data_IF_986136094135
#
_entry.id   IF_986136094135
#
_cell.length_a   1.000
_cell.length_b   1.000
_cell.length_c   1.000
_cell.angle_alpha   90.00
_cell.angle_beta   90.00
_cell.angle_gamma   90.00
#
_symmetry.space_group_name_H-M   'P 1'
#
loop_
_entity.id
_entity.type
_entity.pdbx_description
1 polymer ?
#
# COMPACT_ATOMS: atom_id res chain seq x y z
N UNK A 1 27.84 33.60 31.02
CA UNK A 1 28.10 32.50 29.94
C UNK A 1 26.48 31.95 30.09
N UNK A 2 25.56 31.82 29.50
CA UNK A 2 24.08 31.24 29.08
C UNK A 2 24.05 29.88 28.71
N UNK A 3 23.70 28.98 29.30
CA UNK A 3 23.77 26.83 28.86
C UNK A 3 23.20 27.41 27.73
N UNK A 4 23.63 26.65 26.51
CA UNK A 4 23.06 26.79 25.24
C UNK A 4 22.18 25.22 25.54
N UNK A 5 20.63 25.99 25.66
CA UNK A 5 19.67 25.03 25.64
C UNK A 5 20.21 23.98 24.41
N UNK A 6 19.95 22.55 24.83
CA UNK A 6 20.37 21.50 23.56
C UNK A 6 18.54 21.82 22.46
N UNK A 7 18.75 21.86 21.76
CA UNK A 7 17.68 21.47 21.20
C UNK A 7 16.75 20.46 21.54
N UNK A 8 15.76 20.69 21.49
CA UNK A 8 14.60 19.79 22.08
C UNK A 8 13.90 19.14 21.04
N UNK A 9 15.20 17.85 20.54
CA UNK A 9 14.33 17.20 19.89
C UNK A 9 13.05 16.69 19.68
N UNK A 10 12.14 16.97 18.87
CA UNK A 10 10.84 16.68 18.93
C UNK A 10 10.75 15.71 18.63
N UNK A 11 9.53 14.66 19.92
CA UNK A 11 9.75 13.51 19.50
C UNK A 11 9.39 12.92 17.89
N UNK A 12 9.52 11.84 17.88
CA UNK A 12 9.72 11.49 16.43
C UNK A 12 7.52 11.25 16.49
N UNK A 13 7.57 12.23 14.86
CA UNK A 13 6.25 12.48 14.56
C UNK A 13 5.35 11.25 14.57
N UNK A 14 4.81 11.03 15.23
CA UNK A 14 3.78 9.74 15.60
C UNK A 14 3.31 9.06 14.09
N UNK A 15 3.98 8.18 13.52
CA UNK A 15 3.97 7.07 12.39
C UNK A 15 2.71 6.65 12.42
N UNK A 16 1.98 6.36 13.80
CA UNK A 16 0.48 5.22 13.21
C UNK A 16 -0.24 5.46 12.52
N UNK A 17 -1.05 6.63 12.33
CA UNK A 17 -1.99 7.04 11.67
C UNK A 17 -1.14 7.04 10.06
N UNK A 18 -0.32 7.25 9.77
CA UNK A 18 0.49 7.34 8.52
C UNK A 18 0.70 5.85 7.85
N UNK A 19 0.98 5.10 9.02
CA UNK A 19 1.46 3.39 8.48
C UNK A 19 0.07 2.61 8.62
N UNK A 20 -0.59 2.97 9.69
CA UNK A 20 -1.80 2.31 9.17
C UNK A 20 -3.09 2.59 7.79
N UNK A 21 -2.92 3.81 7.73
CA UNK A 21 -3.27 3.92 6.34
C UNK A 21 -2.66 3.69 5.22
N UNK A 22 -1.50 3.43 5.11
CA UNK A 22 -0.71 2.57 4.00
C UNK A 22 -1.01 1.49 4.04
N UNK A 23 -0.92 0.60 5.28
CA UNK A 23 -1.71 -0.54 5.50
C UNK A 23 -2.84 -1.07 4.93
N UNK A 24 -4.09 0.29 5.55
CA UNK A 24 -5.96 -0.41 4.57
C UNK A 24 -5.56 -0.13 3.43
N UNK A 25 -4.67 0.52 2.57
CA UNK A 25 -4.93 0.72 1.59
C UNK A 25 -4.61 -0.21 0.55
N UNK A 26 -2.75 -0.46 1.07
CA UNK A 26 -2.44 -2.12 0.32
C UNK A 26 -3.17 -3.23 0.47
N UNK A 27 -4.14 -3.18 1.33
CA UNK A 27 -4.97 -4.03 1.53
C UNK A 27 -6.42 -4.25 0.53
N UNK A 28 -6.94 -2.58 0.43
CA UNK A 28 -7.84 -2.57 -0.82
C UNK A 28 -7.28 -3.23 -1.79
N UNK A 29 -5.91 -2.38 -1.86
CA UNK A 29 -5.56 -2.51 -3.56
C UNK A 29 -5.33 -4.07 -4.29
N UNK A 30 -4.86 -4.91 -3.32
CA UNK A 30 -4.57 -6.01 -3.07
C UNK A 30 -5.77 -6.85 -2.79
N UNK A 31 -6.96 -7.12 -2.63
CA UNK A 31 -8.61 -7.15 -2.43
C UNK A 31 -9.21 -6.67 -4.06
N UNK A 32 -8.90 -5.27 -4.48
CA UNK A 32 -9.43 -5.10 -5.55
C UNK A 32 -8.76 -5.98 -6.86
N UNK A 33 -7.11 -5.97 -7.14
CA UNK A 33 -6.34 -6.92 -7.78
C UNK A 33 -7.04 -8.78 -7.95
N UNK A 34 -7.67 -9.02 -6.59
CA UNK A 34 -7.99 -10.43 -6.24
C UNK A 34 -9.24 -10.46 -7.27
N UNK A 35 -10.10 -9.21 -6.89
CA UNK A 35 -11.81 -9.23 -7.36
C UNK A 35 -11.78 -8.88 -9.07
N UNK A 36 -10.63 -8.16 -9.90
CA UNK A 36 -10.23 -8.51 -10.71
C UNK A 36 -9.58 -9.54 -11.73
N UNK A 37 -8.85 -10.63 -11.08
CA UNK A 37 -8.69 -11.67 -10.94
C UNK A 37 -9.55 -12.74 -11.63
N UNK A 38 -10.23 -12.71 -10.42
CA UNK A 38 -11.51 -13.24 -10.28
C UNK A 38 -12.61 -13.45 -11.36
N UNK A 39 -13.02 -12.09 -11.63
CA UNK A 39 -13.53 -11.85 -12.53
C UNK A 39 -13.24 -12.04 -14.54
N UNK A 40 -11.85 -11.99 -14.08
CA UNK A 40 -11.13 -11.88 -15.50
C UNK A 40 -11.08 -13.58 -16.25
N UNK A 41 -10.83 -14.23 -14.93
CA UNK A 41 -11.28 -16.07 -15.01
C UNK A 41 -12.46 -16.64 -15.05
N UNK A 42 -13.68 -16.20 -14.44
CA UNK A 42 -14.89 -16.51 -14.82
C UNK A 42 -15.81 -15.79 -15.51
N UNK A 43 -14.91 -14.32 -16.47
CA UNK A 43 -15.67 -14.15 -17.55
C UNK A 43 -15.22 -14.15 -19.33
N UNK A 44 -14.40 -15.31 -19.31
CA UNK A 44 -13.63 -16.18 -20.55
C UNK A 44 -14.80 -16.27 -21.32
N UNK A 45 -16.19 -17.06 -20.56
CA UNK A 45 -17.53 -17.74 -21.31
C UNK A 45 -18.37 -17.13 -21.45
N UNK A 46 -18.51 -15.90 -21.21
CA UNK A 46 -19.90 -14.87 -21.60
C UNK A 46 -20.30 -14.65 -22.48
N UNK A 47 -21.12 -15.11 -23.13
CA UNK A 47 -21.79 -15.18 -24.32
C UNK A 47 -23.41 -14.26 -24.19
N UNK A 48 -23.01 -12.94 -23.58
CA UNK A 48 -23.68 -12.11 -23.82
C UNK A 48 -23.67 -10.56 -23.72
N UNK A 49 -24.74 -9.42 -23.97
CA UNK A 49 -24.27 -8.12 -23.96
C UNK A 49 -24.27 -7.26 -23.08
N UNK A 50 -25.64 -7.62 -21.89
CA UNK A 50 -25.83 -6.88 -20.83
C UNK A 50 -25.03 -7.28 -20.03
N UNK A 51 -24.67 -8.79 -19.42
CA UNK A 51 -24.04 -9.10 -18.20
C UNK A 51 -22.33 -8.32 -18.62
N UNK A 52 -22.06 -8.85 -19.92
CA UNK A 52 -20.41 -7.39 -20.44
C UNK A 52 -20.68 -6.62 -20.46
N UNK A 53 -21.62 -5.45 -20.18
CA UNK A 53 -21.45 -3.85 -19.41
C UNK A 53 -21.38 -4.06 -18.49
N UNK A 54 -22.21 -4.79 -17.59
CA UNK A 54 -22.02 -4.89 -15.90
C UNK A 54 -20.67 -5.17 -15.68
N UNK A 55 -19.83 -6.03 -16.45
CA UNK A 55 -18.74 -6.29 -16.36
C UNK A 55 -17.69 -5.25 -16.31
N UNK A 56 -17.78 -4.60 -17.52
CA UNK A 56 -16.88 -3.43 -18.15
C UNK A 56 -17.13 -2.45 -16.96
N UNK A 57 -18.38 -1.90 -16.50
CA UNK A 57 -18.56 -0.64 -15.04
C UNK A 57 -17.85 -1.30 -13.82
N UNK A 58 -18.11 -2.44 -13.92
CA UNK A 58 -17.22 -3.39 -12.12
C UNK A 58 -15.48 -3.11 -12.19
N UNK A 59 -15.28 -3.57 -14.03
CA UNK A 59 -13.75 -3.19 -14.03
C UNK A 59 -13.26 -2.13 -13.80
N UNK A 60 -13.95 -0.93 -14.68
CA UNK A 60 -13.68 0.20 -14.76
C UNK A 60 -14.03 0.97 -13.31
N UNK A 61 -14.77 1.10 -12.88
CA UNK A 61 -14.57 1.48 -11.00
C UNK A 61 -14.22 0.47 -10.13
N UNK A 62 -13.56 -0.52 -10.64
CA UNK A 62 -12.30 -1.10 -9.51
C UNK A 62 -11.24 -0.90 -10.11
N UNK A 63 -10.75 -0.98 -11.21
CA UNK A 63 -9.42 -0.04 -11.52
C UNK A 63 -9.47 1.87 -11.18
N UNK A 64 -10.33 2.22 -11.91
CA UNK A 64 -10.55 3.46 -11.18
C UNK A 64 -10.10 4.15 -9.04
N UNK A 65 -11.04 2.94 -8.49
CA UNK A 65 -10.66 3.11 -7.37
C UNK A 65 -9.08 2.69 -7.03
N UNK A 66 -8.68 1.48 -7.51
CA UNK A 66 -7.00 0.47 -7.49
C UNK A 66 -6.19 2.13 -7.78
N UNK A 67 -6.51 2.73 -8.79
CA UNK A 67 -5.55 3.79 -8.99
C UNK A 67 -4.85 4.94 -8.20
N UNK A 68 -6.10 5.37 -7.97
CA UNK A 68 -6.62 6.35 -6.25
C UNK A 68 -5.47 5.65 -5.34
N UNK A 69 -5.92 4.18 -5.09
CA UNK A 69 -5.31 4.29 -4.07
C UNK A 69 -4.26 4.05 -4.02
N UNK A 70 -3.47 3.84 -5.10
CA UNK A 70 -2.00 3.54 -5.40
C UNK A 70 -1.44 4.61 -5.36
N UNK A 71 -1.78 5.84 -6.12
CA UNK A 71 -1.36 7.09 -6.27
C UNK A 71 -1.53 7.39 -4.97
N UNK A 72 -1.86 7.36 -3.74
CA UNK A 72 -1.73 7.52 -2.51
C UNK A 72 -0.69 6.67 -1.36
N UNK A 73 -0.76 5.44 -1.76
CA UNK A 73 0.76 4.59 -1.23
C UNK A 73 1.59 5.32 -1.89
N UNK A 74 2.36 5.46 -3.26
CA UNK A 74 3.15 5.94 -3.37
C UNK A 74 3.56 7.51 -3.28
N UNK A 75 2.60 8.53 -3.04
CA UNK A 75 3.11 9.69 -2.66
C UNK A 75 3.28 9.50 -0.80
N UNK A 76 2.95 8.26 -0.27
CA UNK A 76 2.82 8.35 1.34
C UNK A 76 3.95 7.91 1.70
N UNK A 77 4.50 6.59 0.46
CA UNK A 77 5.89 6.03 0.83
C UNK A 77 6.82 6.47 0.89
N UNK A 78 7.07 7.58 -0.37
CA UNK A 78 7.93 8.64 -0.66
C UNK A 78 7.99 9.73 0.65
N UNK A 79 7.29 9.73 1.22
CA UNK A 79 7.63 10.96 2.43
C UNK A 79 7.96 9.58 3.59
N UNK A 80 8.13 8.52 3.94
CA UNK A 80 8.58 7.80 4.35
C UNK A 80 10.18 7.65 4.30
N UNK A 81 11.06 8.51 4.70
CA UNK A 81 12.20 8.24 4.55
C UNK A 81 12.91 7.00 5.40
N UNK A 82 13.86 6.01 5.15
CA UNK A 82 14.35 5.13 6.24
C UNK A 82 15.40 5.90 7.20
N UNK A 83 15.54 7.02 7.12
CA UNK A 83 15.89 7.16 8.81
C UNK A 83 14.82 7.81 9.51
N UNK A 84 13.46 8.36 9.24
CA UNK A 84 12.58 8.78 10.02
C UNK A 84 11.46 7.54 10.48
N UNK A 85 11.57 6.49 9.95
CA UNK A 85 11.10 5.05 9.89
C UNK A 85 12.30 4.53 11.05
N UNK A 86 13.35 4.55 11.07
CA UNK A 86 14.75 4.07 12.09
C UNK A 86 14.45 5.08 13.54
N UNK A 87 14.30 6.09 13.61
CA UNK A 87 14.15 7.45 13.97
C UNK A 87 12.65 6.59 15.11
N UNK A 88 11.59 6.21 14.43
CA UNK A 88 10.02 5.75 14.91
C UNK A 88 10.31 4.69 15.75
N UNK A 89 11.69 3.55 15.07
CA UNK A 89 11.29 2.40 15.62
C UNK A 89 11.87 2.34 17.18
N UNK A 90 13.02 3.31 17.36
CA UNK A 90 13.97 3.65 18.08
C UNK A 90 13.36 4.00 19.08
N UNK A 91 12.40 4.88 18.93
CA UNK A 91 12.04 5.89 19.40
C UNK A 91 11.03 5.34 20.33
N UNK A 92 10.64 3.91 20.75
CA UNK A 92 10.03 3.23 21.23
C UNK A 92 10.15 3.02 22.95
N UNK A 93 9.24 3.08 23.42
CA UNK A 93 9.66 3.19 24.95
C UNK A 93 10.31 2.10 25.68
N UNK A 94 10.63 0.97 25.27
CA UNK A 94 10.57 -0.46 25.95
C UNK A 94 11.11 -1.33 24.68
N UNK A 95 11.86 -2.17 24.86
CA UNK A 95 12.31 -3.34 23.48
C UNK A 95 10.47 -4.02 22.52
N UNK A 96 10.36 -4.14 23.97
CA UNK A 96 9.02 -4.95 23.42
C UNK A 96 7.88 -4.09 22.17
N UNK A 97 8.17 -2.28 22.41
CA UNK A 97 7.22 -1.28 21.54
C UNK A 97 8.28 -1.63 20.97
N UNK A 98 9.89 -1.48 20.59
CA UNK A 98 10.57 -1.44 19.27
C UNK A 98 10.32 -2.44 18.40
N UNK A 99 9.88 -3.99 18.98
CA UNK A 99 9.87 -4.88 18.37
C UNK A 99 8.70 -4.92 17.66
N UNK A 100 7.29 -4.42 18.30
CA UNK A 100 6.33 -3.90 17.72
C UNK A 100 6.44 -3.12 16.06
N UNK A 101 6.73 -2.39 16.63
CA UNK A 101 6.97 -1.44 15.80
C UNK A 101 7.58 -1.70 14.51
N UNK A 102 8.67 -2.48 14.35
CA UNK A 102 9.56 -2.90 13.73
C UNK A 102 9.05 -3.80 12.70
N UNK A 103 7.88 -4.98 13.19
CA UNK A 103 7.32 -5.98 12.78
C UNK A 103 6.24 -5.15 11.93
N UNK A 104 5.75 -4.33 12.23
CA UNK A 104 4.70 -3.64 11.67
C UNK A 104 5.64 -2.91 10.21
N UNK A 105 6.39 -2.21 10.31
CA UNK A 105 6.88 -1.81 9.02
C UNK A 105 7.31 -2.92 7.97
N UNK A 106 8.13 -3.81 8.70
CA UNK A 106 8.32 -4.61 8.19
C UNK A 106 7.30 -5.66 7.22
N UNK A 107 6.16 -5.68 7.51
CA UNK A 107 4.67 -6.01 6.99
C UNK A 107 4.37 -5.07 5.78
N UNK A 108 4.21 -3.58 6.13
CA UNK A 108 4.12 -2.84 5.44
C UNK A 108 4.86 -3.02 3.99
N UNK A 109 6.26 -3.08 4.36
CA UNK A 109 7.19 -2.76 3.47
C UNK A 109 6.99 -3.99 2.43
N UNK A 110 6.59 -5.29 3.03
CA UNK A 110 6.94 -6.61 2.36
C UNK A 110 5.40 -6.59 1.75
N UNK A 111 4.41 -5.99 2.15
CA UNK A 111 3.01 -5.67 0.98
C UNK A 111 3.16 -4.70 0.43
N UNK A 112 3.66 -3.75 0.57
CA UNK A 112 3.83 -2.69 -0.69
C UNK A 112 4.71 -3.43 -1.58
N UNK A 113 6.01 -4.29 -1.50
CA UNK A 113 6.44 -4.89 -2.17
C UNK A 113 5.93 -5.95 -3.11
N UNK A 114 5.12 -6.66 -2.31
CA UNK A 114 3.97 -7.79 -3.01
C UNK A 114 3.26 -7.03 -3.92
N UNK A 115 2.76 -6.02 -3.87
CA UNK A 115 1.80 -5.01 -4.39
C UNK A 115 2.43 -4.82 -5.75
N UNK A 116 3.88 -4.50 -5.63
CA UNK A 116 4.88 -3.51 -6.72
C UNK A 116 4.73 -5.03 -7.66
N UNK A 117 5.11 -5.97 -7.08
CA UNK A 117 5.05 -7.15 -8.12
C UNK A 117 3.82 -8.09 -8.65
N UNK A 118 2.61 -7.74 -8.28
CA UNK A 118 1.41 -8.04 -8.55
C UNK A 118 1.06 -6.94 -9.52
N UNK A 119 1.56 -5.78 -9.66
CA UNK A 119 0.98 -4.73 -10.47
C UNK A 119 2.03 -4.99 -11.66
N UNK A 120 3.54 -5.53 -11.48
CA UNK A 120 3.94 -5.49 -12.97
C UNK A 120 3.37 -6.78 -13.39
N UNK A 121 3.66 -7.84 -12.88
CA UNK A 121 2.77 -8.98 -13.45
C UNK A 121 1.35 -8.80 -14.14
N UNK A 122 0.46 -8.00 -13.89
CA UNK A 122 -0.90 -7.39 -14.10
C UNK A 122 -0.31 -6.77 -15.43
N UNK A 123 0.71 -5.74 -15.51
CA UNK A 123 0.82 -5.24 -17.00
C UNK A 123 1.73 -5.83 -17.77
N UNK A 124 2.42 -6.86 -17.16
CA UNK A 124 2.93 -7.84 -18.18
C UNK A 124 2.17 -9.12 -18.51
N UNK A 125 1.17 -9.08 -18.29
CA UNK A 125 0.13 -10.30 -18.52
C UNK A 125 -1.15 -9.63 -19.25
N UNK A 126 -1.19 -8.81 -19.34
CA UNK A 126 -2.21 -8.07 -20.00
C UNK A 126 -1.74 -6.92 -21.43
N UNK A 127 0.13 -7.10 -21.34
CA UNK A 127 0.61 -6.80 -22.47
C UNK A 127 1.29 -8.03 -23.04
N UNK A 128 1.09 -9.02 -22.83
CA UNK A 128 1.47 -10.44 -23.18
C UNK A 128 0.82 -11.09 -24.29
N UNK A 129 -0.17 -10.58 -24.71
CA UNK A 129 -0.87 -11.33 -26.29
C UNK A 129 -0.05 -10.54 -27.48
N UNK A 130 1.27 -11.13 -27.49
CA UNK A 130 1.21 -11.43 -29.16
C UNK A 130 1.25 -12.98 -29.54
#
# INVERSE_FOLDING_TARGET
MSPAQKPQEQPPKDLRSLLSDLDDRADRILASLFVLWDLDTRYSEIEKSVERQDYIDVLRSTTEKMGADLGVVERKAGMLGYDRLFEWIDGGINDEEKQKRQRFVMRITEKIKDLENQMAEAKNGYSGDK
#
